data_IF_505394959515
#
_entry.id   IF_505394959515
#
_cell.length_a   1.000
_cell.length_b   1.000
_cell.length_c   1.000
_cell.angle_alpha   90.00
_cell.angle_beta   90.00
_cell.angle_gamma   90.00
#
_symmetry.space_group_name_H-M   'P 1'
#
loop_
_entity.id
_entity.type
_entity.pdbx_description
1 polymer ?
#
# COMPACT_ATOMS: atom_id res chain seq x y z
N UNK A 1 10.15 -1.97 30.95
CA UNK A 1 9.22 -0.78 31.07
C UNK A 1 8.34 -0.61 31.18
N UNK A 2 6.97 -1.56 30.40
CA UNK A 2 5.88 -2.20 30.59
C UNK A 2 5.39 -2.55 32.26
N UNK A 3 6.56 -2.66 33.28
CA UNK A 3 6.73 -3.36 34.51
C UNK A 3 6.44 -1.90 35.11
N UNK A 4 6.62 -0.40 34.56
CA UNK A 4 6.65 0.88 35.28
C UNK A 4 5.37 1.98 34.69
N UNK A 5 4.76 1.46 33.72
CA UNK A 5 3.35 1.91 32.95
C UNK A 5 3.03 1.66 32.24
N UNK A 6 1.26 1.60 32.66
CA UNK A 6 0.16 1.46 32.20
C UNK A 6 -0.22 2.04 30.49
N UNK A 7 0.21 2.82 30.09
CA UNK A 7 -0.02 4.45 29.56
C UNK A 7 0.90 5.13 29.11
N UNK A 8 0.75 5.68 27.53
CA UNK A 8 1.94 6.10 26.96
C UNK A 8 1.15 7.11 26.05
N UNK A 9 1.73 8.51 26.72
CA UNK A 9 1.31 10.19 25.79
C UNK A 9 2.74 10.23 24.70
N UNK A 10 2.56 9.99 23.24
CA UNK A 10 3.31 10.06 22.48
C UNK A 10 2.78 11.24 21.62
N UNK A 11 3.65 12.34 21.38
CA UNK A 11 3.17 13.37 20.60
C UNK A 11 4.28 13.92 19.65
N UNK A 12 5.59 14.85 19.74
CA UNK A 12 5.98 14.89 18.39
C UNK A 12 6.49 13.55 17.65
N UNK A 13 6.62 13.06 18.20
CA UNK A 13 7.20 11.46 16.95
C UNK A 13 6.16 11.06 16.33
N UNK A 14 5.11 11.14 16.47
CA UNK A 14 4.19 10.80 15.52
C UNK A 14 3.44 12.30 14.61
N UNK A 15 3.54 12.95 15.61
CA UNK A 15 2.66 14.55 14.81
C UNK A 15 4.19 15.22 14.02
N UNK A 16 5.32 14.85 14.17
CA UNK A 16 6.25 15.62 13.85
C UNK A 16 7.04 14.15 12.70
N UNK A 17 6.12 12.78 12.33
CA UNK A 17 7.49 12.26 11.58
C UNK A 17 7.68 12.71 10.52
N UNK A 18 8.78 12.13 10.01
CA UNK A 18 9.53 13.34 8.46
C UNK A 18 8.67 12.29 7.47
N UNK A 19 7.98 13.00 6.75
CA UNK A 19 7.20 12.52 5.26
C UNK A 19 7.72 11.30 4.62
N UNK A 20 6.82 10.73 4.04
CA UNK A 20 6.72 9.60 2.42
C UNK A 20 7.35 10.81 1.20
N UNK A 21 8.37 10.83 0.36
CA UNK A 21 8.33 11.71 -0.61
C UNK A 21 7.71 11.03 -1.78
N UNK A 22 6.16 11.18 -1.74
CA UNK A 22 5.36 10.36 -3.21
C UNK A 22 5.60 11.21 -4.17
N UNK A 23 5.59 10.99 -5.32
CA UNK A 23 5.57 11.66 -6.81
C UNK A 23 4.45 10.87 -7.63
N UNK A 24 3.91 11.81 -8.49
CA UNK A 24 2.64 11.45 -9.33
C UNK A 24 3.93 11.45 -10.99
N UNK A 25 3.71 10.31 -11.35
CA UNK A 25 3.94 10.57 -13.06
C UNK A 25 3.51 9.79 -13.82
N UNK A 26 3.04 10.42 -15.04
CA UNK A 26 2.12 9.70 -16.28
C UNK A 26 2.88 8.49 -16.92
N UNK A 27 2.52 7.08 -16.49
CA UNK A 27 2.87 5.76 -17.17
C UNK A 27 2.09 5.78 -18.05
N UNK A 28 1.09 5.43 -18.78
CA UNK A 28 0.39 5.63 -20.14
C UNK A 28 -0.14 7.20 -20.36
N UNK A 29 0.26 7.49 -22.38
CA UNK A 29 -0.55 8.28 -22.72
C UNK A 29 -1.44 7.24 -23.95
N UNK A 30 -2.89 7.55 -23.99
CA UNK A 30 -3.36 7.31 -25.34
C UNK A 30 -3.64 5.43 -25.24
N UNK A 31 -3.27 4.57 -24.09
CA UNK A 31 -3.10 3.63 -23.53
C UNK A 31 -1.68 3.15 -24.25
N UNK A 32 -0.68 4.02 -24.56
CA UNK A 32 0.52 3.58 -25.08
C UNK A 32 1.33 3.89 -23.61
N UNK A 33 2.07 2.82 -23.42
CA UNK A 33 3.11 2.84 -22.26
C UNK A 33 4.41 4.18 -22.48
N UNK A 34 4.54 4.71 -21.58
CA UNK A 34 5.04 6.05 -21.50
C UNK A 34 5.39 6.71 -20.43
N UNK A 35 6.74 7.38 -19.86
CA UNK A 35 7.02 7.42 -18.73
C UNK A 35 8.25 8.41 -18.88
N UNK A 36 8.27 9.61 -17.98
CA UNK A 36 10.17 10.76 -17.97
C UNK A 36 10.74 9.31 -17.76
N UNK A 37 12.14 10.03 -17.76
CA UNK A 37 13.56 9.29 -17.66
C UNK A 37 13.60 8.47 -15.86
N UNK A 38 13.88 7.53 -15.84
CA UNK A 38 13.82 7.01 -14.13
C UNK A 38 12.53 6.59 -13.60
N UNK A 39 11.45 6.84 -14.41
CA UNK A 39 9.81 6.05 -14.40
C UNK A 39 9.81 4.77 -15.04
N UNK A 40 9.07 3.75 -14.57
CA UNK A 40 8.93 2.47 -15.38
C UNK A 40 7.32 3.20 -16.01
N UNK A 41 7.49 2.84 -17.67
CA UNK A 41 6.08 3.02 -18.13
C UNK A 41 4.97 1.89 -17.71
N UNK A 42 3.56 1.69 -18.24
CA UNK A 42 2.70 1.15 -18.56
C UNK A 42 1.83 0.99 -17.26
N UNK A 43 0.68 0.55 -17.44
CA UNK A 43 -0.31 0.48 -16.04
C UNK A 43 0.26 -1.32 -15.32
N UNK A 44 0.27 -1.16 -13.83
CA UNK A 44 0.72 -1.71 -13.24
C UNK A 44 -0.18 -2.48 -12.56
N UNK A 45 -0.47 -3.50 -11.67
CA UNK A 45 -1.17 -4.44 -10.22
C UNK A 45 0.02 -4.18 -9.66
N UNK A 46 -0.31 -4.21 -8.42
CA UNK A 46 0.82 -4.90 -7.03
C UNK A 46 -0.20 -6.01 -6.70
N UNK A 47 0.35 -7.19 -6.40
CA UNK A 47 0.52 -8.37 -5.93
C UNK A 47 1.07 -8.87 -4.59
N UNK A 48 -0.16 -9.50 -3.70
CA UNK A 48 0.57 -9.96 -2.06
C UNK A 48 0.44 -11.07 -2.66
N UNK A 49 1.65 -11.74 -3.28
CA UNK A 49 1.85 -13.46 -2.75
C UNK A 49 2.26 -14.27 -1.40
N UNK A 50 2.37 -15.65 -1.39
CA UNK A 50 2.85 -16.06 -0.30
C UNK A 50 3.68 -15.81 0.38
N UNK A 51 3.28 -15.83 2.38
CA UNK A 51 4.76 -15.10 3.21
C UNK A 51 4.19 -13.35 2.97
N UNK A 52 4.12 -12.78 2.32
CA UNK A 52 3.67 -11.14 2.53
C UNK A 52 4.29 -10.62 1.79
N UNK A 53 5.04 -11.35 0.69
CA UNK A 53 5.95 -10.42 0.03
C UNK A 53 4.80 -10.10 -1.28
N UNK A 54 5.32 -8.81 -1.52
CA UNK A 54 4.76 -7.71 -2.74
C UNK A 54 5.59 -8.32 -4.07
N UNK A 55 4.73 -8.17 -4.98
CA UNK A 55 5.43 -7.77 -6.38
C UNK A 55 4.73 -7.22 -7.56
N UNK A 56 5.41 -6.41 -7.92
CA UNK A 56 4.26 -5.01 -9.11
C UNK A 56 4.67 -5.84 -10.16
N UNK A 57 3.74 -6.02 -11.04
CA UNK A 57 3.71 -6.21 -12.86
C UNK A 57 3.04 -5.40 -13.48
N UNK A 58 3.06 -5.15 -14.91
CA UNK A 58 2.16 -5.16 -15.41
C UNK A 58 0.58 -5.74 -15.72
N UNK A 59 -0.16 -4.50 -15.93
CA UNK A 59 -1.42 -4.85 -15.69
C UNK A 59 -2.21 -6.08 -16.52
N UNK A 60 -0.91 -5.81 -17.62
CA UNK A 60 -1.57 -6.92 -18.83
C UNK A 60 -1.05 -8.81 -18.89
N UNK A 61 0.18 -8.34 -18.06
CA UNK A 61 0.80 -9.37 -17.28
C UNK A 61 0.12 -11.02 -16.42
N UNK A 62 -0.67 -11.59 -16.60
CA UNK A 62 -1.39 -12.81 -15.69
C UNK A 62 -0.69 -12.70 -14.23
N UNK A 63 -1.51 -12.63 -13.00
CA UNK A 63 -1.72 -12.63 -12.05
C UNK A 63 -0.80 -13.77 -11.42
N UNK A 64 0.12 -13.71 -10.48
CA UNK A 64 0.82 -15.08 -10.35
C UNK A 64 -0.46 -15.75 -9.08
N UNK A 65 -0.74 -17.05 -9.37
CA UNK A 65 -1.28 -18.08 -8.81
C UNK A 65 -1.33 -17.87 -7.16
N UNK A 66 -2.79 -17.75 -7.04
CA UNK A 66 -3.19 -17.62 -5.30
C UNK A 66 -2.68 -16.30 -4.95
N UNK A 67 -2.33 -15.50 -5.80
CA UNK A 67 -1.96 -13.84 -4.87
C UNK A 67 -3.10 -13.34 -5.66
N UNK A 68 -3.11 -12.15 -3.86
CA UNK A 68 -3.93 -11.22 -4.02
C UNK A 68 -3.45 -9.62 -4.77
N UNK A 69 -4.95 -9.33 -5.69
CA UNK A 69 -4.66 -7.67 -5.71
C UNK A 69 -4.71 -6.96 -4.73
N UNK A 70 -3.61 -5.68 -4.54
CA UNK A 70 -3.83 -4.74 -3.08
C UNK A 70 -4.33 -3.52 -4.20
N UNK A 71 -4.14 -3.20 -5.42
CA UNK A 71 -4.92 -1.98 -5.98
C UNK A 71 -6.14 -2.54 -6.48
N UNK A 72 -7.42 -1.34 -5.90
CA UNK A 72 -8.41 -1.75 -6.21
C UNK A 72 -9.03 -0.01 -6.65
N UNK A 73 -10.52 0.11 -7.54
CA UNK A 73 -10.66 1.47 -8.06
C UNK A 73 -11.63 1.96 -6.88
N UNK A 74 -11.07 3.26 -6.13
CA UNK A 74 -12.16 4.09 -5.49
C UNK A 74 -13.06 4.86 -6.12
N UNK A 75 -12.72 5.40 -7.34
CA UNK A 75 -13.46 6.06 -8.21
C UNK A 75 -13.51 5.68 -9.75
N UNK A 76 -14.74 5.88 -10.36
CA UNK A 76 -14.92 5.40 -11.62
C UNK A 76 -15.84 6.44 -12.07
N UNK A 77 -15.31 6.89 -13.27
CA UNK A 77 -16.07 8.77 -14.09
C UNK A 77 -16.77 9.64 -12.97
N UNK A 78 -15.44 10.11 -12.37
CA UNK A 78 -15.55 10.77 -10.99
C UNK A 78 -17.20 10.31 -10.00
N UNK A 79 -17.43 9.23 -10.02
CA UNK A 79 -18.46 8.82 -9.08
C UNK A 79 -17.15 7.90 -8.44
N UNK A 80 -17.24 7.93 -6.87
CA UNK A 80 -17.00 7.32 -5.69
C UNK A 80 -17.86 6.19 -5.61
N UNK A 81 -17.00 4.67 -5.49
CA UNK A 81 -17.02 3.67 -5.60
C UNK A 81 -16.96 2.22 -4.50
N UNK A 82 -15.78 3.03 -4.20
CA UNK A 82 -15.52 2.32 -2.58
C UNK A 82 -14.99 3.42 -1.65
N UNK A 83 -15.95 3.54 0.02
CA UNK A 83 -15.43 4.51 0.87
C UNK A 83 -14.29 3.46 2.13
N UNK A 84 -12.56 3.57 1.65
CA UNK A 84 -12.66 2.50 2.85
C UNK A 84 -12.57 3.33 4.23
N UNK A 85 -12.87 2.26 5.32
CA UNK A 85 -13.04 2.77 7.20
C UNK A 85 -11.56 3.13 7.79
N UNK A 86 -11.29 3.85 8.29
CA UNK A 86 -10.32 4.01 9.44
C UNK A 86 -10.51 2.71 10.18
N UNK A 87 -11.03 2.18 10.59
CA UNK A 87 -11.15 1.30 11.74
C UNK A 87 -10.18 -0.04 11.04
N UNK A 88 -11.23 -0.94 10.29
CA UNK A 88 -10.52 -1.60 8.90
C UNK A 88 -8.95 -1.59 8.49
N UNK A 89 -8.68 -0.10 8.32
CA UNK A 89 -7.31 -0.03 8.03
C UNK A 89 -6.33 -0.06 9.50
N UNK A 90 -6.73 0.33 10.43
CA UNK A 90 -5.86 -0.01 11.65
C UNK A 90 -5.92 -1.34 12.19
N UNK A 91 -7.63 -2.35 11.88
CA UNK A 91 -6.79 -3.57 12.68
C UNK A 91 -5.85 -4.47 11.42
N UNK A 92 -5.99 -4.35 9.81
CA UNK A 92 -5.02 -4.55 9.02
C UNK A 92 -3.87 -4.48 9.45
N UNK A 93 -3.69 -2.89 10.05
CA UNK A 93 -2.06 -2.93 10.39
C UNK A 93 -2.15 -3.77 11.36
N UNK A 94 -2.59 -3.49 12.55
CA UNK A 94 -2.30 -4.04 13.45
C UNK A 94 -2.42 -6.03 13.35
N UNK A 95 -2.92 -6.17 13.04
CA UNK A 95 -2.70 -7.79 11.89
C UNK A 95 -1.28 -8.12 11.48
N UNK A 96 -1.27 -7.21 11.06
CA UNK A 96 0.89 -6.90 10.38
C UNK A 96 1.46 -7.28 11.25
N UNK A 97 1.59 -5.94 11.79
CA UNK A 97 2.53 -5.32 13.14
C UNK A 97 2.57 -7.22 14.38
N UNK A 98 1.32 -7.73 13.86
CA UNK A 98 1.21 -8.77 15.07
C UNK A 98 2.15 -9.92 14.65
N UNK A 99 1.68 -10.46 13.42
CA UNK A 99 2.49 -11.68 12.59
C UNK A 99 4.21 -10.57 12.79
N UNK A 100 4.63 -9.68 12.91
CA UNK A 100 6.05 -9.86 12.18
C UNK A 100 6.65 -9.70 14.19
N UNK A 101 5.46 -9.51 15.16
CA UNK A 101 6.55 -9.70 16.46
C UNK A 101 6.16 -10.98 16.93
N UNK A 102 6.25 -11.84 15.83
CA UNK A 102 6.15 -13.45 16.08
C UNK A 102 7.57 -14.33 15.42
N UNK A 103 7.90 -13.23 14.57
CA UNK A 103 9.84 -13.36 13.92
C UNK A 103 11.05 -13.20 14.85
N UNK A 104 10.27 -12.09 15.75
CA UNK A 104 11.40 -11.81 16.72
C UNK A 104 11.78 -12.21 17.95
#
# INVERSE_FOLDING_TARGET
>A
YRDAADGFGVGGAIANAPVIDFSLDIVEIDGRPYAKRGKRSGVKQVYEVAGGRRVTLPLTAPAPEGAESLLSPVLRQGAIVARPNMDDARERVLSWLSGLACEG
#
